data_IF_815601926485
#
_entry.id   IF_815601926485
#
_cell.length_a   1.000
_cell.length_b   1.000
_cell.length_c   1.000
_cell.angle_alpha   90.00
_cell.angle_beta   90.00
_cell.angle_gamma   90.00
#
_symmetry.space_group_name_H-M   'P 1'
#
loop_
_entity.id
_entity.type
_entity.pdbx_description
1 polymer ?
#
# COMPACT_ATOMS: atom_id res chain seq x y z
N UNK A 1 21.23 -0.17 -1.41
CA UNK A 1 20.92 -1.00 -0.95
C UNK A 1 19.90 -0.10 -2.15
N UNK A 2 18.29 -0.91 -2.55
CA UNK A 2 17.35 -0.44 -3.48
C UNK A 2 16.29 -0.38 -2.51
N UNK A 3 15.51 0.55 -2.75
CA UNK A 3 13.80 1.46 -2.38
C UNK A 3 13.05 0.53 -3.06
N UNK A 4 12.21 0.11 -2.33
CA UNK A 4 10.68 -0.72 -2.88
C UNK A 4 9.49 -0.30 -2.14
N UNK A 5 8.51 0.17 -3.11
CA UNK A 5 7.21 0.26 -2.79
C UNK A 5 6.53 -0.98 -2.63
N UNK A 6 5.97 -1.64 -1.58
CA UNK A 6 4.73 -2.62 -0.98
C UNK A 6 3.20 -1.82 -0.76
N UNK A 7 2.96 -2.10 -1.87
CA UNK A 7 1.53 -1.17 -1.78
C UNK A 7 0.55 -2.67 -1.75
N UNK A 8 -0.73 -2.30 -0.88
CA UNK A 8 -1.65 -3.01 -0.71
C UNK A 8 -2.84 -3.37 -0.84
N UNK A 9 -3.25 -4.02 -1.69
CA UNK A 9 -4.54 -3.70 -2.33
C UNK A 9 -6.37 -4.32 -1.78
N UNK A 10 -6.56 -4.18 -2.54
CA UNK A 10 -8.18 -5.17 -2.27
C UNK A 10 -8.75 -4.56 -3.22
N UNK A 11 -9.62 -5.39 -3.03
CA UNK A 11 -11.18 -5.76 -4.06
C UNK A 11 -12.12 -4.76 -3.74
N UNK A 12 -12.64 -3.73 -5.27
CA UNK A 12 -13.71 -2.74 -4.08
C UNK A 12 -15.26 -4.02 -4.07
N UNK A 13 -16.03 -3.37 -3.27
CA UNK A 13 -17.12 -4.10 -2.72
C UNK A 13 -16.90 -5.05 -1.73
N UNK A 14 -15.35 -5.95 -0.86
CA UNK A 14 -15.30 -6.20 -0.29
C UNK A 14 -16.43 -5.86 1.07
N UNK A 15 -16.98 -6.50 1.96
CA UNK A 15 -17.37 -5.79 3.31
C UNK A 15 -16.95 -5.34 4.24
N UNK A 16 -17.06 -4.99 5.18
CA UNK A 16 -16.48 -4.46 5.76
C UNK A 16 -15.54 -5.46 6.99
N UNK A 17 -14.68 -5.19 7.51
CA UNK A 17 -13.91 -5.86 8.18
C UNK A 17 -14.78 -5.71 9.78
N UNK A 18 -14.58 -6.89 10.50
CA UNK A 18 -15.50 -6.78 12.17
C UNK A 18 -14.31 -5.76 12.85
N UNK A 19 -14.73 -4.95 13.88
CA UNK A 19 -13.62 -4.11 14.67
C UNK A 19 -12.83 -4.70 14.98
N UNK A 20 -12.99 -5.68 15.91
CA UNK A 20 -12.16 -6.59 16.24
C UNK A 20 -10.81 -6.70 15.96
N UNK A 21 -11.52 -7.59 14.65
CA UNK A 21 -10.35 -7.97 13.61
C UNK A 21 -9.47 -6.66 12.79
N UNK A 22 -10.30 -5.34 12.75
CA UNK A 22 -9.36 -4.36 12.59
C UNK A 22 -8.41 -3.49 13.30
N UNK A 23 -9.07 -3.78 14.93
CA UNK A 23 -8.10 -3.36 16.26
C UNK A 23 -7.03 -4.63 15.66
N UNK A 24 -7.51 -5.56 15.63
CA UNK A 24 -5.96 -6.27 15.80
C UNK A 24 -4.69 -6.26 14.47
N UNK A 25 -5.76 -5.94 13.54
CA UNK A 25 -5.12 -5.90 12.16
C UNK A 25 -4.03 -4.60 12.75
N UNK A 26 -4.54 -3.32 13.26
CA UNK A 26 -3.99 -2.18 13.51
C UNK A 26 -2.92 -2.55 14.53
N UNK A 27 -3.01 -2.96 15.24
CA UNK A 27 -1.72 -3.57 16.36
C UNK A 27 -0.83 -4.46 15.54
N UNK A 28 -1.33 -5.11 14.62
CA UNK A 28 -0.12 -6.01 13.83
C UNK A 28 0.70 -5.42 12.87
N UNK A 29 -0.11 -4.24 12.42
CA UNK A 29 0.83 -3.26 11.64
C UNK A 29 1.79 -2.21 12.47
N UNK A 30 0.89 -1.82 13.36
CA UNK A 30 2.15 -0.89 14.83
C UNK A 30 3.53 -1.74 14.91
N UNK A 31 3.07 -2.46 15.56
CA UNK A 31 4.34 -3.92 15.63
C UNK A 31 5.66 -3.85 14.12
N UNK A 32 4.76 -4.24 13.28
CA UNK A 32 5.52 -4.48 11.73
C UNK A 32 6.51 -3.02 11.52
N UNK A 33 5.38 -1.66 11.71
CA UNK A 33 6.16 -0.42 11.19
C UNK A 33 7.64 -0.43 12.28
N UNK A 34 7.16 -0.55 13.85
CA UNK A 34 8.17 -0.55 15.03
C UNK A 34 9.73 -1.21 14.72
N UNK A 35 8.97 -2.39 13.71
CA UNK A 35 10.02 -3.45 13.53
C UNK A 35 11.19 -3.21 12.42
N UNK A 36 10.33 -2.32 11.28
CA UNK A 36 10.80 -1.61 9.73
C UNK A 36 12.03 -0.36 10.55
N UNK A 37 11.58 0.29 11.52
CA UNK A 37 12.43 1.47 11.97
C UNK A 37 13.57 0.31 12.77
N UNK A 38 13.57 -0.09 13.42
CA UNK A 38 14.53 -1.11 14.39
C UNK A 38 15.91 -1.76 13.38
N UNK A 39 15.46 -1.78 12.50
CA UNK A 39 15.93 -2.86 11.62
C UNK A 39 16.52 -1.44 10.59
N UNK A 40 15.92 -0.66 10.35
CA UNK A 40 16.77 0.53 9.31
C UNK A 40 15.92 0.62 7.62
N UNK A 41 14.59 -0.84 7.93
CA UNK A 41 14.44 -0.66 6.20
C UNK A 41 13.40 0.23 6.28
N UNK A 42 12.87 1.03 7.53
CA UNK A 42 11.87 1.93 7.31
C UNK A 42 12.04 3.64 6.50
N UNK A 43 11.73 3.32 5.25
CA UNK A 43 11.73 5.12 4.34
C UNK A 43 10.11 5.68 4.88
N UNK A 44 9.12 4.81 4.84
CA UNK A 44 7.10 5.96 4.45
C UNK A 44 6.58 4.85 4.69
N UNK A 45 5.50 4.94 5.05
CA UNK A 45 4.57 4.28 5.08
C UNK A 45 3.17 4.98 5.06
N UNK A 46 1.81 4.72 4.39
CA UNK A 46 0.66 5.73 4.59
C UNK A 46 -0.54 4.69 4.37
N UNK A 47 -1.43 5.43 4.30
CA UNK A 47 -3.03 4.49 4.38
C UNK A 47 -3.68 5.54 3.86
N UNK A 48 -4.59 5.02 2.57
CA UNK A 48 -5.44 5.96 1.97
C UNK A 48 -6.80 5.32 2.34
N UNK A 49 -7.58 7.01 2.31
CA UNK A 49 -9.03 6.94 2.44
C UNK A 49 -10.04 6.23 0.93
N UNK A 50 -10.87 5.90 1.39
CA UNK A 50 -11.51 4.91 0.44
C UNK A 50 -11.56 5.61 -1.23
N UNK A 51 -12.01 4.82 -1.97
CA UNK A 51 -11.19 4.92 -3.40
C UNK A 51 -12.60 6.10 -4.05
N UNK A 52 -13.98 6.05 -3.37
CA UNK A 52 -14.70 7.15 -3.72
C UNK A 52 -14.37 8.56 -3.18
N UNK A 53 -13.11 8.65 -2.62
CA UNK A 53 -12.85 10.02 -2.23
C UNK A 53 -11.68 10.12 -3.44
N UNK A 54 -11.09 9.64 -4.15
CA UNK A 54 -9.75 9.67 -4.87
C UNK A 54 -10.44 10.35 -6.67
N UNK A 55 -9.58 11.03 -6.83
CA UNK A 55 -9.69 12.06 -8.45
C UNK A 55 -8.94 11.61 -9.03
N UNK A 56 -9.33 11.21 -10.74
CA UNK A 56 -8.89 10.76 -11.76
C UNK A 56 -8.69 12.19 -12.51
N UNK A 57 -7.05 12.88 -12.68
CA UNK A 57 -6.42 13.88 -13.57
C UNK A 57 -5.70 13.66 -14.72
N UNK A 58 -5.88 13.69 -15.72
CA UNK A 58 -5.61 13.94 -16.89
C UNK A 58 -5.40 15.30 -17.68
N UNK A 59 -3.49 15.47 -18.04
CA UNK A 59 -3.82 16.81 -18.70
C UNK A 59 -3.12 16.36 -19.92
N UNK A 60 -2.92 14.74 -20.39
CA UNK A 60 -2.12 14.61 -21.33
C UNK A 60 -2.44 15.24 -22.83
N UNK A 61 -4.37 15.80 -22.94
CA UNK A 61 -4.22 16.13 -23.82
C UNK A 61 -4.22 18.20 -24.26
N UNK A 62 -4.99 18.37 -25.01
CA UNK A 62 -5.18 20.11 -25.22
C UNK A 62 -5.79 20.58 -23.76
N UNK A 63 -6.70 19.82 -23.18
CA UNK A 63 -7.48 20.23 -21.92
C UNK A 63 -6.86 19.27 -20.61
N UNK A 64 -6.54 19.94 -19.35
CA UNK A 64 -7.18 18.81 -18.43
C UNK A 64 -8.07 18.73 -17.76
N UNK A 65 -8.63 17.07 -17.74
CA UNK A 65 -9.61 16.85 -17.52
C UNK A 65 -9.53 16.05 -15.77
N UNK A 66 -10.64 16.29 -15.51
CA UNK A 66 -10.74 15.89 -13.65
C UNK A 66 -11.71 15.26 -13.50
N UNK A 67 -12.15 13.85 -13.54
CA UNK A 67 -12.90 12.81 -13.06
C UNK A 67 -12.84 12.66 -11.65
N UNK A 68 -14.27 12.46 -10.73
CA UNK A 68 -14.23 12.06 -9.88
C UNK A 68 -14.44 10.47 -9.40
N UNK A 69 -13.48 9.92 -8.74
CA UNK A 69 -14.13 8.27 -8.05
C UNK A 69 -12.15 7.99 -8.73
N UNK A 70 -12.23 6.57 -8.69
CA UNK A 70 -11.25 5.66 -9.48
C UNK A 70 -11.62 5.45 -10.61
N UNK A 71 -10.54 5.22 -11.61
CA UNK A 71 -11.14 4.38 -12.55
C UNK A 71 -12.29 3.87 -13.07
N UNK A 72 -13.11 3.85 -13.31
CA UNK A 72 -14.39 2.98 -13.53
C UNK A 72 -13.87 1.23 -13.53
N UNK A 73 -13.03 1.10 -14.78
CA UNK A 73 -12.94 -0.17 -14.91
C UNK A 73 -11.58 -1.01 -13.89
N UNK A 74 -11.21 -0.23 -12.92
CA UNK A 74 -10.31 -0.80 -11.79
C UNK A 74 -11.19 -1.78 -11.06
N UNK A 75 -10.58 -3.19 -10.80
CA UNK A 75 -11.24 -4.25 -10.07
C UNK A 75 -10.29 -3.94 -8.74
N UNK A 76 -9.26 -3.80 -8.69
CA UNK A 76 -8.66 -3.38 -7.62
C UNK A 76 -7.98 -2.43 -6.59
N UNK A 77 -8.48 -1.87 -5.55
CA UNK A 77 -7.61 -1.01 -5.49
C UNK A 77 -6.11 -0.42 -4.44
N UNK A 78 -5.70 0.30 -4.16
CA UNK A 78 -4.51 0.49 -3.45
C UNK A 78 -5.48 1.18 -2.52
N UNK A 79 -5.01 0.70 -1.22
CA UNK A 79 -5.38 1.10 0.07
C UNK A 79 -4.18 1.51 0.91
N UNK A 80 -3.13 1.50 1.20
CA UNK A 80 -2.13 1.52 1.79
C UNK A 80 -0.84 1.42 0.71
N UNK A 81 0.17 1.43 1.39
CA UNK A 81 2.01 1.40 1.11
C UNK A 81 3.09 1.40 1.90
N UNK A 82 3.42 0.85 2.23
CA UNK A 82 4.91 1.19 2.91
C UNK A 82 6.23 0.93 1.50
N UNK A 83 7.08 2.29 1.89
CA UNK A 83 8.12 2.28 1.10
C UNK A 83 9.64 1.91 2.36
N UNK A 84 10.60 0.93 1.61
CA UNK A 84 11.18 0.07 2.18
C UNK A 84 12.54 0.11 2.14
N UNK A 85 13.79 0.03 2.26
CA UNK A 85 15.37 -0.31 1.71
C UNK A 85 15.18 -1.88 1.73
N UNK A 86 15.73 -2.46 0.84
CA UNK A 86 16.19 -3.96 1.15
C UNK A 86 17.21 -4.07 0.08
N UNK A 87 18.52 -5.06 0.80
CA UNK A 87 19.16 -5.39 -0.52
C UNK A 87 19.22 -5.78 -1.66
N UNK A 88 17.70 -6.70 -1.87
CA UNK A 88 17.73 -7.19 -3.12
C UNK A 88 16.18 -7.44 -2.97
N UNK A 89 15.25 -8.00 -3.85
CA UNK A 89 14.07 -8.06 -4.02
C UNK A 89 13.50 -9.14 -2.83
N UNK A 90 14.15 -10.21 -3.23
CA UNK A 90 13.69 -11.23 -1.95
C UNK A 90 13.36 -10.84 -0.60
N UNK A 91 14.15 -9.81 -0.14
CA UNK A 91 14.89 -9.45 1.09
C UNK A 91 13.19 -8.57 0.89
N UNK A 92 13.28 -7.85 0.19
CA UNK A 92 11.87 -6.66 -0.24
C UNK A 92 10.79 -7.72 0.08
N UNK A 93 10.11 -8.58 -0.60
CA UNK A 93 9.51 -9.70 -0.45
C UNK A 93 9.04 -10.52 0.91
N UNK A 94 10.44 -10.58 1.45
CA UNK A 94 9.93 -10.68 2.48
C UNK A 94 9.41 -10.13 4.03
N UNK A 95 9.14 -8.93 4.20
CA UNK A 95 9.02 -7.64 4.47
C UNK A 95 7.76 -7.82 3.65
N UNK A 96 7.56 -7.97 2.61
CA UNK A 96 6.15 -7.71 1.66
C UNK A 96 5.10 -8.69 2.31
N UNK A 97 5.91 -9.88 2.79
CA UNK A 97 5.01 -11.59 3.27
C UNK A 97 4.51 -10.90 4.89
N UNK A 98 5.01 -10.22 5.44
CA UNK A 98 4.84 -10.05 7.04
C UNK A 98 4.04 -8.71 6.64
N UNK A 99 4.11 -7.61 6.19
CA UNK A 99 2.95 -6.53 6.03
C UNK A 99 1.97 -7.28 5.83
N UNK A 100 2.20 -8.14 4.51
CA UNK A 100 0.63 -8.78 4.21
C UNK A 100 -0.26 -9.34 5.18
N UNK A 101 0.25 -10.07 6.09
CA UNK A 101 0.06 -11.13 7.18
C UNK A 101 -0.66 -9.98 8.64
N UNK A 102 0.54 -8.85 8.87
CA UNK A 102 -0.24 -7.82 9.67
C UNK A 102 -1.58 -7.07 9.04
N UNK A 103 -1.18 -6.67 8.17
CA UNK A 103 -2.67 -5.91 6.85
C UNK A 103 -3.77 -6.88 6.88
N UNK A 104 -3.75 -8.12 6.75
CA UNK A 104 -4.31 -8.76 6.32
C UNK A 104 -5.07 -8.63 4.83
N UNK A 105 -3.80 -8.05 4.26
CA UNK A 105 -4.98 -8.27 2.55
C UNK A 105 -3.42 -8.32 1.78
N UNK A 106 -3.50 -8.93 0.32
CA UNK A 106 -2.57 -8.58 -0.49
C UNK A 106 -1.31 -7.47 -0.60
N UNK A 107 -0.11 -7.81 -0.91
CA UNK A 107 1.05 -7.00 -1.42
C UNK A 107 1.72 -7.09 -2.51
N UNK A 108 1.77 -6.05 -3.42
CA UNK A 108 2.80 -6.34 -4.41
C UNK A 108 4.06 -5.29 -4.10
N UNK A 109 4.96 -6.10 -3.91
CA UNK A 109 6.69 -5.43 -4.10
C UNK A 109 7.20 -4.83 -5.00
N UNK A 110 7.79 -3.79 -5.38
CA UNK A 110 7.98 -3.21 -6.55
C UNK A 110 9.09 -2.28 -6.20
N UNK A 111 10.05 -2.91 -7.05
CA UNK A 111 11.21 -1.76 -6.86
C UNK A 111 11.07 -0.49 -7.13
N UNK A 112 11.98 0.74 -7.18
CA UNK A 112 11.71 2.38 -7.44
C UNK A 112 12.80 2.01 -8.06
N UNK A 113 12.56 3.04 -9.33
CA UNK A 113 13.42 3.03 -10.89
C UNK A 113 14.74 4.36 -9.68
N UNK A 114 14.39 5.18 -8.92
CA UNK A 114 15.82 5.79 -8.45
C UNK A 114 15.57 5.79 -6.80
N UNK A 115 16.97 5.90 -6.84
CA UNK A 115 17.18 5.77 -5.29
C UNK A 115 17.39 7.16 -4.62
#
# INVERSE_FOLDING_TARGET
>A
MSQYLLSVHYVDGQGATPDDEMQAAFEAVDRFNTKLQETGAWVFAGGLHTPDTATVVDATGAETITTDGPFSEAKEQIGGFWVVEAPDLDAALALAAEGSAACRGPEIGRASCRE
#
